data_IF_195848468552
#
_entry.id   IF_195848468552
#
_cell.length_a   1.000
_cell.length_b   1.000
_cell.length_c   1.000
_cell.angle_alpha   90.00
_cell.angle_beta   90.00
_cell.angle_gamma   90.00
#
_symmetry.space_group_name_H-M   'P 1'
#
loop_
_entity.id
_entity.type
_entity.pdbx_description
1 polymer ?
#
# COMPACT_ATOMS: atom_id res chain seq x y z
N UNK A 1 -12.51 16.44 -5.32
CA UNK A 1 -12.76 14.76 -5.31
C UNK A 1 -11.71 14.09 -4.54
N UNK A 2 -10.59 14.41 -4.51
CA UNK A 2 -9.63 13.87 -4.10
C UNK A 2 -9.27 14.02 -2.40
N UNK A 3 -10.27 15.26 -1.96
CA UNK A 3 -9.38 16.13 -0.55
C UNK A 3 -10.35 15.54 0.37
N UNK A 4 -12.01 15.05 0.29
CA UNK A 4 -13.06 14.49 0.57
C UNK A 4 -11.91 12.55 1.37
N UNK A 5 -11.62 12.00 0.11
CA UNK A 5 -11.39 10.93 -0.20
C UNK A 5 -10.27 10.49 1.61
N UNK A 6 -9.09 11.27 0.88
CA UNK A 6 -8.11 11.72 1.70
C UNK A 6 -8.31 12.22 3.52
N UNK A 7 -9.59 13.44 3.67
CA UNK A 7 -10.03 13.31 5.04
C UNK A 7 -10.74 12.31 5.62
N UNK A 8 -11.71 11.30 4.57
CA UNK A 8 -12.21 9.77 4.66
C UNK A 8 -10.95 9.02 4.92
N UNK A 9 -9.82 8.65 4.87
CA UNK A 9 -8.85 8.05 4.91
C UNK A 9 -7.95 8.29 6.21
N UNK A 10 -7.80 9.50 6.47
CA UNK A 10 -7.36 10.21 7.88
C UNK A 10 -8.28 9.55 9.19
N UNK A 11 -8.86 9.52 8.69
CA UNK A 11 -9.97 9.48 10.03
C UNK A 11 -10.42 7.98 10.17
N UNK A 12 -10.19 6.95 9.14
CA UNK A 12 -10.16 5.48 9.09
C UNK A 12 -8.59 5.19 10.05
N UNK A 13 -7.54 5.91 8.79
CA UNK A 13 -6.08 5.46 9.80
C UNK A 13 -5.88 5.95 11.30
N UNK A 14 -6.57 7.00 12.09
CA UNK A 14 -6.91 7.45 13.33
C UNK A 14 -7.71 6.39 13.78
N UNK A 15 -8.41 5.94 13.32
CA UNK A 15 -9.51 5.03 14.03
C UNK A 15 -8.72 3.83 14.24
N UNK A 16 -8.13 2.83 13.04
CA UNK A 16 -7.15 1.79 13.25
C UNK A 16 -5.90 1.97 13.96
N UNK A 17 -5.39 3.17 14.40
CA UNK A 17 -4.62 3.81 15.45
C UNK A 17 -4.36 3.85 16.60
N UNK A 18 -5.84 3.73 16.78
CA UNK A 18 -6.46 3.65 18.14
C UNK A 18 -6.49 2.54 18.75
N UNK A 19 -7.15 1.92 17.62
CA UNK A 19 -7.68 -0.19 17.88
C UNK A 19 -6.14 -0.46 18.30
N UNK A 20 -5.14 -0.40 17.34
CA UNK A 20 -3.57 -0.65 17.54
C UNK A 20 -2.94 -0.51 19.52
N UNK A 21 -3.16 0.58 20.02
CA UNK A 21 -2.92 0.73 21.05
C UNK A 21 -4.22 0.29 22.48
N UNK A 22 -5.37 -0.07 21.70
CA UNK A 22 -6.18 -0.90 22.77
C UNK A 22 -5.81 -1.86 23.05
N UNK A 23 -5.39 -2.57 21.73
CA UNK A 23 -4.91 -4.04 21.37
C UNK A 23 -3.68 -4.38 22.23
N UNK A 24 -2.67 -3.37 21.91
CA UNK A 24 -1.73 -3.40 23.26
C UNK A 24 -2.02 -3.31 24.81
N UNK A 25 -2.83 -2.19 24.88
CA UNK A 25 -3.03 -2.03 26.28
C UNK A 25 -3.45 -3.40 26.90
N UNK A 26 -4.40 -4.17 26.07
CA UNK A 26 -5.37 -5.50 26.68
C UNK A 26 -4.42 -6.56 26.99
N UNK A 27 -3.54 -6.53 26.05
CA UNK A 27 -1.80 -7.28 26.08
C UNK A 27 -1.76 -7.22 27.63
N UNK A 28 -1.00 -6.07 27.85
CA UNK A 28 -0.50 -5.46 28.68
C UNK A 28 -0.91 -5.89 30.56
N UNK A 29 -1.97 -5.23 30.32
CA UNK A 29 -3.33 -5.76 31.00
C UNK A 29 -3.60 -7.11 32.11
N UNK A 30 -3.19 -7.96 30.67
CA UNK A 30 -3.03 -9.22 30.60
C UNK A 30 -1.74 -10.17 31.13
N UNK A 31 -0.87 -9.21 31.24
CA UNK A 31 0.41 -9.78 31.11
C UNK A 31 1.20 -10.36 30.34
N UNK A 32 0.63 -10.36 28.92
CA UNK A 32 1.02 -11.09 27.66
C UNK A 32 2.34 -10.27 26.44
N UNK A 33 3.35 -9.93 27.63
CA UNK A 33 4.07 -8.90 27.14
C UNK A 33 4.65 -9.45 26.31
N UNK A 34 5.07 -10.84 25.60
CA UNK A 34 5.55 -11.49 24.69
C UNK A 34 4.97 -10.82 23.75
N UNK A 35 3.57 -11.36 23.62
CA UNK A 35 2.54 -11.06 22.40
C UNK A 35 2.66 -9.55 21.93
N UNK A 36 2.51 -8.69 23.54
CA UNK A 36 2.56 -7.40 23.11
C UNK A 36 3.65 -6.66 22.35
N UNK A 37 5.19 -7.06 22.53
CA UNK A 37 6.63 -6.66 21.85
C UNK A 37 6.02 -7.56 20.57
N UNK A 38 5.40 -8.26 19.81
CA UNK A 38 5.23 -8.80 18.85
C UNK A 38 4.22 -7.85 18.20
N UNK A 39 3.24 -7.77 18.82
CA UNK A 39 2.14 -7.07 18.51
C UNK A 39 2.39 -5.45 17.69
N UNK A 40 3.31 -4.79 18.68
CA UNK A 40 4.08 -3.90 18.96
C UNK A 40 4.68 -3.50 17.54
N UNK A 41 5.54 -4.63 16.86
CA UNK A 41 6.38 -4.95 16.00
C UNK A 41 5.96 -5.08 14.77
N UNK A 42 4.80 -5.65 14.43
CA UNK A 42 3.90 -5.70 13.72
C UNK A 42 3.75 -4.76 13.24
N UNK A 43 2.53 -3.96 13.92
CA UNK A 43 1.72 -2.61 13.88
C UNK A 43 3.08 -1.47 13.58
N UNK A 44 3.93 -2.19 14.12
CA UNK A 44 4.80 0.03 13.56
C UNK A 44 5.78 -1.36 12.07
N UNK A 45 5.37 -2.01 11.48
CA UNK A 45 6.28 -2.52 10.72
C UNK A 45 5.04 -2.07 9.18
N UNK A 46 3.69 -2.13 9.78
CA UNK A 46 2.82 -1.55 8.85
C UNK A 46 2.49 -0.24 8.45
N UNK A 47 2.69 0.29 9.75
CA UNK A 47 2.66 1.95 10.01
C UNK A 47 3.71 2.59 8.68
N UNK A 48 4.94 1.94 8.97
CA UNK A 48 6.83 2.49 8.04
C UNK A 48 5.86 1.95 6.70
N UNK A 49 5.37 1.00 6.38
CA UNK A 49 4.99 0.61 5.03
C UNK A 49 4.41 1.53 4.52
N UNK A 50 3.46 2.25 5.07
CA UNK A 50 2.24 3.28 4.89
C UNK A 50 2.68 4.36 4.37
N UNK A 51 3.72 4.74 5.49
CA UNK A 51 4.55 6.14 5.90
C UNK A 51 5.07 6.32 4.47
N UNK A 52 5.77 5.40 3.68
CA UNK A 52 6.81 5.30 2.25
C UNK A 52 5.66 5.75 1.10
N UNK A 53 4.57 4.62 1.42
CA UNK A 53 3.30 5.18 0.34
C UNK A 53 3.01 7.41 0.29
N UNK A 54 2.98 7.14 1.27
CA UNK A 54 2.67 8.85 1.72
C UNK A 54 3.37 9.60 1.30
N UNK A 55 4.72 9.34 1.36
CA UNK A 55 5.73 10.75 0.61
C UNK A 55 6.21 10.15 -0.85
N UNK A 56 5.43 9.27 -1.54
CA UNK A 56 5.29 9.90 -2.81
C UNK A 56 5.70 10.73 -3.69
N UNK A 57 6.11 11.22 -3.94
CA UNK A 57 6.79 12.77 -5.20
C UNK A 57 5.08 12.85 -6.30
N UNK A 58 4.47 11.36 -6.30
CA UNK A 58 3.16 11.26 -7.23
C UNK A 58 1.83 11.54 -6.74
N UNK A 59 1.60 12.55 -5.77
CA UNK A 59 0.55 12.15 -5.08
C UNK A 59 -0.69 11.59 -5.14
N UNK A 60 -1.02 11.54 -6.47
CA UNK A 60 -2.39 10.80 -7.64
C UNK A 60 -2.21 9.19 -7.28
N UNK A 61 -0.83 8.94 -7.40
CA UNK A 61 -0.30 7.20 -7.04
C UNK A 61 0.01 6.97 -6.12
N UNK A 62 0.14 8.04 -4.80
CA UNK A 62 -0.02 7.65 -3.33
C UNK A 62 -1.49 7.33 -2.80
N UNK A 63 -2.44 8.27 -3.50
CA UNK A 63 -3.82 8.12 -2.95
C UNK A 63 -4.78 6.90 -3.44
N UNK A 64 -4.46 6.67 -4.98
CA UNK A 64 -4.72 5.55 -5.38
C UNK A 64 -4.34 3.93 -4.31
N UNK A 65 -3.10 3.71 -4.55
CA UNK A 65 -2.28 2.85 -3.30
C UNK A 65 -2.74 2.91 -1.86
N UNK A 66 -3.23 3.90 -1.85
CA UNK A 66 -3.42 3.84 0.45
C UNK A 66 -5.46 3.82 0.14
N UNK A 67 -5.79 4.24 -1.08
CA UNK A 67 -7.47 3.68 -1.16
C UNK A 67 -7.79 1.68 -1.84
N UNK A 68 -6.62 1.69 -2.54
CA UNK A 68 -6.47 0.11 -2.38
C UNK A 68 -6.41 -0.65 -1.65
N UNK A 69 -5.42 -0.22 -0.57
CA UNK A 69 -4.61 -0.93 0.36
C UNK A 69 -5.72 -0.80 1.44
N UNK A 70 -6.87 -0.09 1.67
CA UNK A 70 -8.44 0.10 2.86
C UNK A 70 -8.98 -0.95 2.18
N UNK A 71 -9.42 -0.88 0.45
CA UNK A 71 -10.56 -1.33 0.18
C UNK A 71 -9.86 -2.63 -0.04
N UNK A 72 -9.05 -3.54 -0.10
CA UNK A 72 -8.36 -4.92 -0.03
C UNK A 72 -8.86 -5.59 1.04
N UNK A 73 -8.85 -4.57 2.24
CA UNK A 73 -9.06 -5.39 3.35
C UNK A 73 -10.85 -6.07 3.77
N UNK A 74 -11.12 -5.19 2.58
CA UNK A 74 -12.87 -5.75 2.62
C UNK A 74 -13.04 -6.76 1.95
N UNK A 75 -11.72 -7.40 1.26
CA UNK A 75 -11.75 -8.68 0.85
C UNK A 75 -10.50 -9.89 1.03
N UNK A 76 -10.20 -9.52 2.14
CA UNK A 76 -8.98 -10.20 2.94
C UNK A 76 -7.83 -10.72 1.93
N UNK A 77 -7.70 -9.70 1.35
CA UNK A 77 -6.23 -9.31 0.82
C UNK A 77 -5.90 -8.59 1.55
N UNK A 78 -4.40 -8.69 1.80
CA UNK A 78 -3.48 -8.24 2.16
C UNK A 78 -2.51 -7.17 0.95
N UNK A 79 -2.22 -5.64 1.53
CA UNK A 79 -1.36 -5.01 -0.26
C UNK A 79 -0.22 -4.51 0.88
N UNK A 80 1.15 -5.24 0.65
CA UNK A 80 2.39 -4.74 1.52
C UNK A 80 2.86 -3.93 0.17
N UNK A 81 3.99 -2.87 0.45
CA UNK A 81 4.46 -2.04 -0.02
C UNK A 81 6.26 -1.92 -0.16
N UNK A 82 6.66 -2.20 -0.65
CA UNK A 82 8.07 -1.86 -0.81
C UNK A 82 8.64 -0.88 -1.80
N UNK A 83 8.76 0.04 -1.21
CA UNK A 83 8.82 1.68 -1.94
C UNK A 83 10.47 1.69 -1.83
N UNK A 84 10.91 1.62 -2.98
CA UNK A 84 12.67 2.38 -3.02
C UNK A 84 12.81 3.23 -3.31
N UNK A 85 12.15 3.75 -4.51
CA UNK A 85 12.28 5.18 -5.18
C UNK A 85 10.68 5.62 -5.05
N UNK A 86 10.76 7.16 -4.81
CA UNK A 86 9.54 7.97 -4.41
C UNK A 86 8.77 8.72 -5.70
N UNK A 87 9.35 8.20 -7.30
CA UNK A 87 9.08 8.65 -7.76
C UNK A 87 9.26 10.39 -8.44
N UNK A 88 10.38 10.55 -7.49
CA UNK A 88 10.91 11.52 -7.89
C UNK A 88 11.51 12.18 -9.26
N UNK A 89 11.09 13.14 -9.90
CA UNK A 89 11.62 13.39 -11.41
C UNK A 89 10.71 12.68 -12.45
N UNK A 90 9.28 12.01 -12.08
CA UNK A 90 8.54 11.50 -13.22
C UNK A 90 8.28 12.80 -13.92
N UNK A 91 8.16 12.98 -15.07
CA UNK A 91 7.12 14.13 -15.55
C UNK A 91 5.94 13.56 -16.62
N UNK A 92 5.95 11.99 -16.36
CA UNK A 92 4.37 11.43 -16.90
C UNK A 92 3.30 11.79 -15.66
N UNK A 93 2.29 12.83 -16.19
CA UNK A 93 1.11 13.39 -15.37
C UNK A 93 0.56 11.72 -14.72
N UNK A 94 0.77 12.17 -13.09
CA UNK A 94 0.11 11.26 -12.23
C UNK A 94 -1.30 10.56 -12.07
N UNK A 95 -2.05 11.78 -12.64
CA UNK A 95 -3.24 10.92 -12.83
C UNK A 95 -3.57 9.83 -13.57
N UNK A 96 -2.58 9.99 -14.99
CA UNK A 96 -2.67 8.54 -15.77
C UNK A 96 -1.89 7.89 -15.41
N UNK A 97 -0.67 8.10 -14.22
CA UNK A 97 -0.26 6.87 -13.83
C UNK A 97 -1.16 6.24 -12.81
N UNK A 98 -1.66 6.96 -11.92
CA UNK A 98 -2.74 6.59 -11.06
C UNK A 98 -4.25 5.90 -11.71
N UNK A 99 -4.98 6.15 -12.71
CA UNK A 99 -5.63 5.10 -12.91
C UNK A 99 -5.17 3.85 -13.80
N UNK A 100 -3.90 3.89 -14.05
CA UNK A 100 -3.60 2.61 -14.52
C UNK A 100 -2.98 1.68 -13.19
N UNK A 101 -2.61 2.22 -12.43
CA UNK A 101 -2.22 1.36 -11.24
C UNK A 101 -3.56 1.29 -10.41
N UNK A 102 -5.01 2.07 -10.41
CA UNK A 102 -6.20 2.03 -9.82
C UNK A 102 -6.81 0.16 -10.63
N UNK A 103 -6.58 0.53 -12.01
CA UNK A 103 -6.94 -0.55 -12.75
C UNK A 103 -6.60 -2.02 -12.27
N UNK A 104 -5.10 -2.29 -12.57
CA UNK A 104 -4.09 -2.92 -12.03
C UNK A 104 -4.45 -4.06 -11.11
N UNK A 105 -4.80 -2.57 -9.75
CA UNK A 105 -4.62 -3.65 -8.31
C UNK A 105 -6.15 -3.85 -8.44
N UNK A 106 -7.66 -3.34 -8.82
CA UNK A 106 -8.94 -3.79 -8.86
C UNK A 106 -9.33 -5.27 -9.56
N UNK A 107 -7.98 -5.63 -10.42
CA UNK A 107 -8.07 -6.88 -11.27
C UNK A 107 -7.33 -7.73 -10.20
N UNK A 108 -6.43 -7.36 -9.79
CA UNK A 108 -5.68 -8.47 -8.72
C UNK A 108 -6.67 -8.86 -7.57
N UNK A 109 -6.86 -7.87 -7.03
CA UNK A 109 -7.85 -7.81 -6.08
C UNK A 109 -9.10 -8.80 -6.53
N UNK A 110 -9.35 -8.53 -7.40
CA UNK A 110 -11.01 -9.45 -7.91
C UNK A 110 -10.70 -10.59 -8.17
N UNK A 111 -9.04 -10.90 -8.75
CA UNK A 111 -8.21 -12.45 -8.94
C UNK A 111 -8.12 -13.41 -7.82
N UNK A 112 -7.80 -12.43 -6.46
CA UNK A 112 -7.83 -13.17 -5.69
C UNK A 112 -8.84 -14.00 -4.75
N UNK A 113 -9.89 -13.52 -5.18
CA UNK A 113 -11.45 -14.02 -4.99
C UNK A 113 -11.65 -15.43 -4.97
N UNK A 114 -10.74 -15.99 -5.93
CA UNK A 114 -11.24 -17.54 -6.06
C UNK A 114 -11.06 -18.30 -4.74
N UNK A 115 -11.96 -19.64 -4.47
CA UNK A 115 -11.65 -20.14 -3.50
C UNK A 115 -10.44 -20.80 -3.43
N UNK A 116 -9.72 -21.47 -4.09
CA UNK A 116 -8.61 -22.38 -4.48
C UNK A 116 -7.22 -21.34 -3.92
N UNK A 117 -7.77 -20.03 -3.98
CA UNK A 117 -6.45 -18.98 -3.53
C UNK A 117 -5.95 -19.24 -1.73
N UNK A 118 -5.14 -19.33 -1.29
CA UNK A 118 -4.95 -19.50 -0.18
C UNK A 118 -4.29 -18.45 0.06
N UNK A 119 -3.21 -17.97 -0.45
CA UNK A 119 -2.23 -16.89 -0.38
C UNK A 119 -2.87 -15.24 -0.95
N UNK A 120 -3.49 -14.70 0.11
CA UNK A 120 -4.15 -12.76 -0.49
C UNK A 120 -3.45 -11.95 -0.26
N UNK A 121 -2.10 -11.91 -0.52
CA UNK A 121 -1.13 -11.02 -0.57
C UNK A 121 -0.75 -10.38 -1.70
N UNK A 122 -0.55 -8.95 -2.18
CA UNK A 122 -0.60 -8.28 -3.09
C UNK A 122 0.72 -7.84 -3.03
N UNK A 123 1.82 -7.80 -3.15
CA UNK A 123 3.17 -6.98 -2.87
C UNK A 123 3.57 -6.02 -4.08
N UNK A 124 3.07 -4.44 -4.18
CA UNK A 124 3.78 -3.55 -4.47
C UNK A 124 4.87 -3.06 -4.35
N UNK A 125 5.99 -3.14 -5.36
CA UNK A 125 6.79 -2.44 -5.39
C UNK A 125 7.12 -1.32 -6.47
N UNK A 126 8.29 -0.14 -5.76
CA UNK A 126 8.54 0.95 -6.61
C UNK A 126 10.11 0.83 -6.68
N UNK A 127 10.65 0.77 -7.37
CA UNK A 127 11.85 1.11 -7.87
C UNK A 127 12.50 1.88 -8.90
N UNK A 128 13.11 2.15 -9.53
CA UNK A 128 13.74 3.30 -9.88
C UNK A 128 15.87 3.53 -9.92
N UNK A 129 15.82 3.45 -10.84
CA UNK A 129 17.56 3.87 -11.13
C UNK A 129 17.64 5.01 -10.70
N UNK A 130 18.66 5.60 -9.86
CA UNK A 130 18.93 6.83 -9.53
C UNK A 130 19.83 7.61 -10.74
N UNK A 131 18.96 8.29 -11.43
CA UNK A 131 19.93 8.96 -12.32
C UNK A 131 19.49 8.39 -13.70
N UNK A 132 18.42 7.94 -14.08
CA UNK A 132 17.68 7.40 -14.95
C UNK A 132 16.20 7.93 -15.00
N UNK A 133 15.62 7.75 -16.27
CA UNK A 133 14.23 8.81 -16.53
C UNK A 133 13.26 7.67 -16.44
N UNK A 134 13.67 6.14 -16.01
CA UNK A 134 12.85 5.03 -15.88
C UNK A 134 12.65 5.26 -14.38
N UNK A 135 11.00 4.93 -14.04
CA UNK A 135 10.80 4.11 -12.90
C UNK A 135 9.61 2.80 -13.48
N UNK A 136 9.83 1.59 -12.30
CA UNK A 136 9.00 0.84 -12.23
C UNK A 136 8.19 0.58 -11.03
N UNK A 137 6.69 0.17 -11.43
CA UNK A 137 5.69 0.11 -10.54
C UNK A 137 5.34 -1.79 -10.88
N UNK A 138 6.38 -2.49 -10.01
CA UNK A 138 5.96 -3.87 -9.75
C UNK A 138 4.41 -4.39 -8.99
N UNK A 139 3.83 -5.06 -9.37
CA UNK A 139 2.58 -5.40 -9.08
C UNK A 139 2.41 -7.50 -8.87
N UNK A 140 2.90 -8.21 -7.37
CA UNK A 140 3.40 -9.56 -7.79
C UNK A 140 1.78 -10.09 -6.65
N UNK A 141 1.15 -11.07 -6.87
CA UNK A 141 0.59 -12.13 -6.21
C UNK A 141 0.45 -13.50 -6.58
N UNK A 142 0.57 -14.28 -5.42
CA UNK A 142 0.13 -15.70 -6.02
C UNK A 142 -0.37 -16.16 -7.26
N UNK A 143 -1.28 -15.61 -8.39
CA UNK A 143 -1.96 -16.36 -9.41
C UNK A 143 -1.22 -15.00 -10.29
N UNK A 144 -1.05 -13.95 -10.43
CA UNK A 144 -0.65 -12.68 -11.25
C UNK A 144 0.54 -11.87 -10.78
N UNK A 145 1.72 -11.44 -11.69
CA UNK A 145 2.76 -10.82 -11.92
C UNK A 145 2.88 -9.62 -13.01
N UNK A 146 2.89 -8.37 -12.37
CA UNK A 146 2.61 -7.47 -13.43
C UNK A 146 3.61 -6.24 -13.53
N UNK A 147 4.61 -5.62 -14.00
CA UNK A 147 5.16 -4.10 -13.85
C UNK A 147 4.87 -3.30 -14.95
N UNK A 148 4.25 -2.11 -14.53
CA UNK A 148 4.41 -1.02 -15.22
C UNK A 148 5.66 -0.43 -15.71
N UNK A 149 6.35 -0.07 -16.50
CA UNK A 149 6.88 0.94 -16.98
C UNK A 149 6.46 2.22 -17.06
N UNK A 150 7.62 3.28 -16.36
CA UNK A 150 7.24 4.61 -16.67
C UNK A 150 8.57 5.30 -16.93
N UNK A 151 8.18 5.88 -18.26
CA UNK A 151 9.66 6.20 -19.02
C UNK A 151 9.71 7.56 -19.57
N UNK A 152 10.52 8.55 -19.16
CA UNK A 152 10.28 9.92 -19.86
C UNK A 152 10.63 9.78 -20.96
N UNK A 153 10.23 9.89 -22.76
CA UNK A 153 10.62 9.57 -24.00
C UNK A 153 10.83 11.93 -24.08
N UNK A 154 12.34 12.12 -24.12
CA UNK A 154 12.74 13.17 -24.58
C UNK A 154 12.50 12.80 -26.41
#
# INVERSE_FOLDING_TARGET
MYTAKMLELLSIQRHDFLNHLQIISGLLQLKKEPEAREYIRTAATAIISLSKVVHLEVHEVAAVLLIAHKQAENYNVDIKFDVQNNLRGCVVPGDRIAIVVEDILNNMIAGLNAPEITNREILVSITGTSGDDEWQIGFSSEVSRLNLYITNYN
#
